data_IF_151824465209
#
_entry.id   IF_151824465209
#
_cell.length_a   1.000
_cell.length_b   1.000
_cell.length_c   1.000
_cell.angle_alpha   90.00
_cell.angle_beta   90.00
_cell.angle_gamma   90.00
#
_symmetry.space_group_name_H-M   'P 1'
#
loop_
_entity.id
_entity.type
_entity.pdbx_description
1 polymer ?
#
# COMPACT_ATOMS: atom_id res chain seq x y z
N UNK A 1 3.35 9.81 -4.42
CA UNK A 1 2.21 9.31 -5.19
C UNK A 1 1.79 10.57 -6.14
N UNK A 2 1.52 10.50 -7.15
CA UNK A 2 0.37 11.39 -7.44
C UNK A 2 -0.67 10.83 -8.53
N UNK A 3 -2.04 11.37 -8.19
CA UNK A 3 -3.68 11.10 -8.58
C UNK A 3 -4.36 12.82 -8.92
N UNK A 4 -5.11 12.80 -8.69
CA UNK A 4 -6.45 13.54 -8.85
C UNK A 4 -7.81 13.39 -8.66
N UNK A 5 -8.59 14.77 -8.52
CA UNK A 5 -9.80 14.81 -8.68
C UNK A 5 -10.64 15.47 -9.26
N UNK A 6 -11.36 15.64 -10.73
CA UNK A 6 -12.02 15.93 -11.35
C UNK A 6 -13.49 16.40 -11.23
N UNK A 7 -13.56 17.85 -10.34
CA UNK A 7 -14.90 17.96 -10.26
C UNK A 7 -14.54 17.83 -9.19
N UNK A 8 -14.10 17.95 -8.29
CA UNK A 8 -14.01 17.47 -6.79
C UNK A 8 -14.39 18.93 -6.15
N UNK A 9 -13.83 19.84 -6.19
CA UNK A 9 -12.95 21.31 -5.78
C UNK A 9 -14.93 21.96 -5.73
N UNK A 10 -14.42 21.91 -4.05
CA UNK A 10 -16.26 22.72 -3.74
C UNK A 10 -16.09 23.66 -2.86
N UNK A 11 -17.00 24.09 -2.09
CA UNK A 11 -17.31 25.38 -1.33
C UNK A 11 -17.18 24.81 0.36
N UNK A 12 -16.38 25.34 1.14
CA UNK A 12 -15.88 24.81 2.58
C UNK A 12 -17.31 24.71 3.29
N UNK A 13 -18.23 25.10 3.09
CA UNK A 13 -19.59 24.98 3.89
C UNK A 13 -20.16 23.27 3.48
N UNK A 14 -19.76 22.91 2.21
CA UNK A 14 -20.40 21.43 2.06
C UNK A 14 -19.23 20.45 2.70
N UNK A 15 -17.88 20.96 2.55
CA UNK A 15 -17.00 19.85 3.72
C UNK A 15 -17.43 20.16 5.45
N UNK A 16 -17.99 21.02 5.82
CA UNK A 16 -17.82 21.29 6.52
C UNK A 16 -19.64 20.31 7.35
N UNK A 17 -20.68 20.87 6.58
CA UNK A 17 -21.53 19.90 6.50
C UNK A 17 -21.44 18.33 6.77
N UNK A 18 -19.92 18.02 5.97
CA UNK A 18 -19.92 16.30 6.21
C UNK A 18 -18.97 15.97 7.30
N UNK A 19 -18.38 16.90 7.62
CA UNK A 19 -17.89 16.82 9.40
C UNK A 19 -19.19 16.81 9.92
N UNK A 20 -20.35 17.29 10.11
CA UNK A 20 -21.05 17.56 11.33
C UNK A 20 -21.89 16.24 10.77
N UNK A 21 -21.70 14.87 10.19
CA UNK A 21 -21.79 13.96 10.03
C UNK A 21 -21.22 13.01 11.07
N UNK A 22 -19.51 13.20 11.91
CA UNK A 22 -19.28 12.96 12.85
C UNK A 22 -19.63 13.66 14.28
N UNK A 23 -20.18 14.66 14.29
CA UNK A 23 -20.47 15.36 15.50
C UNK A 23 -20.23 15.24 16.50
N UNK A 24 -20.42 14.50 17.81
CA UNK A 24 -19.25 14.08 19.09
C UNK A 24 -19.07 12.89 18.70
N UNK A 25 -18.90 12.08 17.93
CA UNK A 25 -18.72 10.71 17.72
C UNK A 25 -17.58 10.84 16.69
N UNK A 26 -16.47 9.48 16.89
CA UNK A 26 -15.35 9.50 16.43
C UNK A 26 -15.31 9.09 14.62
N UNK A 27 -16.28 8.10 14.61
CA UNK A 27 -16.69 7.41 13.60
C UNK A 27 -18.84 7.69 13.54
N UNK A 28 -18.35 7.22 11.95
CA UNK A 28 -19.68 7.32 10.76
C UNK A 28 -19.56 6.12 10.15
N UNK A 29 -21.17 5.89 9.43
CA UNK A 29 -21.30 4.51 8.70
C UNK A 29 -20.64 5.07 7.21
N UNK A 30 -19.58 3.92 6.82
CA UNK A 30 -19.55 3.94 5.24
C UNK A 30 -20.30 4.45 4.45
N UNK A 31 -21.54 3.51 4.50
CA UNK A 31 -22.90 3.81 3.48
C UNK A 31 -23.33 5.38 3.68
N UNK A 32 -23.41 5.94 4.57
CA UNK A 32 -24.03 7.27 5.30
C UNK A 32 -23.11 8.32 4.77
N UNK A 33 -21.57 8.08 5.20
CA UNK A 33 -20.63 9.14 4.90
C UNK A 33 -20.57 9.04 2.99
N UNK A 34 -20.42 7.77 2.34
CA UNK A 34 -20.22 7.86 1.11
C UNK A 34 -21.76 8.17 0.35
N UNK A 35 -22.60 8.62 1.02
CA UNK A 35 -23.89 8.52 0.27
C UNK A 35 -23.98 10.57 0.49
N UNK A 36 -23.41 11.17 1.29
CA UNK A 36 -23.10 12.28 1.38
C UNK A 36 -21.84 12.89 0.62
N UNK A 37 -20.67 12.03 0.98
CA UNK A 37 -19.58 12.37 0.12
C UNK A 37 -19.52 12.49 -1.78
N UNK A 38 -20.31 10.74 -1.95
CA UNK A 38 -20.48 10.73 -3.45
C UNK A 38 -20.87 12.01 -4.37
N UNK A 39 -21.58 12.64 -3.68
CA UNK A 39 -22.38 13.64 -4.52
C UNK A 39 -21.48 14.97 -4.74
N UNK A 40 -22.05 14.98 -6.45
CA UNK A 40 -21.50 16.12 -6.67
C UNK A 40 -21.07 17.24 -5.83
N UNK A 41 -20.45 18.73 -5.76
CA UNK A 41 -19.88 19.44 -5.17
C UNK A 41 -20.72 20.70 -5.46
N UNK A 42 -21.99 20.16 -5.54
CA UNK A 42 -22.68 21.29 -6.31
C UNK A 42 -23.89 21.75 -4.49
N UNK A 43 -23.54 23.08 -4.43
CA UNK A 43 -24.42 23.25 -3.01
C UNK A 43 -25.89 23.42 -2.76
N UNK A 44 -26.62 23.26 -4.23
CA UNK A 44 -28.01 23.09 -4.95
C UNK A 44 -28.32 21.33 -4.22
N UNK A 45 -27.54 20.65 -4.17
CA UNK A 45 -27.84 19.44 -4.03
C UNK A 45 -27.39 18.76 -2.47
N UNK A 46 -27.45 19.54 -1.62
CA UNK A 46 -27.16 19.71 0.39
C UNK A 46 -28.08 20.71 0.95
N UNK A 47 -28.74 19.95 1.61
CA UNK A 47 -29.13 20.75 2.79
C UNK A 47 -28.30 21.09 4.24
N UNK A 48 -28.15 22.63 4.15
CA UNK A 48 -27.03 23.12 5.23
C UNK A 48 -27.97 23.53 6.35
N UNK A 49 -29.27 23.47 6.59
CA UNK A 49 -30.36 23.42 7.91
C UNK A 49 -29.63 22.89 9.20
N UNK A 50 -28.74 21.39 8.84
CA UNK A 50 -28.15 21.44 9.86
C UNK A 50 -26.96 22.13 10.51
N UNK A 51 -26.44 22.79 9.75
CA UNK A 51 -25.59 23.81 10.49
C UNK A 51 -25.88 24.77 10.94
N UNK A 52 -25.26 25.20 12.21
CA UNK A 52 -25.13 26.54 12.59
C UNK A 52 -24.91 27.81 11.84
N UNK A 53 -25.59 28.65 12.63
CA UNK A 53 -24.95 29.97 11.63
C UNK A 53 -23.59 30.59 11.45
N UNK A 54 -22.91 30.44 12.99
CA UNK A 54 -21.20 30.02 13.01
C UNK A 54 -20.64 28.97 12.43
N UNK A 55 -20.73 27.83 12.56
CA UNK A 55 -20.60 26.93 11.01
C UNK A 55 -20.43 27.69 9.71
N UNK A 56 -21.79 28.27 9.53
CA UNK A 56 -21.70 28.57 8.32
C UNK A 56 -20.74 30.04 7.66
N UNK A 57 -20.70 30.73 8.77
CA UNK A 57 -19.93 31.88 8.53
C UNK A 57 -18.43 31.31 8.40
N UNK A 58 -17.99 30.44 9.25
CA UNK A 58 -16.64 29.96 9.28
C UNK A 58 -16.41 29.41 7.56
N UNK A 59 -17.53 28.81 7.31
CA UNK A 59 -17.23 28.51 5.49
C UNK A 59 -17.26 29.17 4.81
N UNK A 60 -17.98 30.68 5.23
CA UNK A 60 -17.39 31.79 4.08
C UNK A 60 -16.15 32.43 4.32
N UNK A 61 -15.58 32.51 5.76
CA UNK A 61 -14.53 32.79 5.66
C UNK A 61 -13.67 32.40 5.02
N UNK A 62 -13.55 30.70 4.93
CA UNK A 62 -12.33 29.58 4.56
C UNK A 62 -12.35 29.99 3.21
N UNK A 63 -13.37 29.50 2.68
CA UNK A 63 -13.56 30.44 0.93
C UNK A 63 -12.90 31.72 0.67
N UNK A 64 -13.20 32.73 1.86
CA UNK A 64 -12.50 33.80 0.92
C UNK A 64 -10.61 34.16 1.42
N UNK A 65 -10.19 33.52 2.52
CA UNK A 65 -9.09 32.68 2.37
C UNK A 65 -8.70 31.95 1.51
N UNK A 66 -8.75 31.32 0.60
CA UNK A 66 -8.40 30.34 -0.51
C UNK A 66 -8.04 29.19 0.07
N UNK A 67 -9.08 28.63 1.18
CA UNK A 67 -9.14 27.40 1.95
C UNK A 67 -9.04 25.89 0.86
N UNK A 68 -8.74 25.35 0.26
CA UNK A 68 -9.40 23.79 -0.12
C UNK A 68 -10.19 23.33 0.03
N UNK A 69 -10.67 23.20 -0.03
CA UNK A 69 -12.62 22.16 0.25
C UNK A 69 -12.43 21.33 -1.32
N UNK A 70 -11.99 20.07 -0.38
CA UNK A 70 -12.67 18.84 -1.86
C UNK A 70 -13.46 17.77 -1.23
N UNK A 71 -14.16 17.33 -2.23
CA UNK A 71 -15.58 16.82 -1.95
C UNK A 71 -15.61 15.28 -2.99
N UNK A 72 -15.57 14.66 -3.45
CA UNK A 72 -16.06 13.96 -4.08
C UNK A 72 -15.29 12.20 -4.39
N UNK A 73 -15.03 11.83 -5.16
CA UNK A 73 -14.58 10.73 -5.51
C UNK A 73 -13.36 10.90 -6.69
N UNK A 74 -11.78 10.53 -5.66
CA UNK A 74 -10.63 10.44 -6.11
C UNK A 74 -10.59 9.93 -7.57
N UNK A 75 -9.54 9.84 -8.17
CA UNK A 75 -9.25 8.78 -9.90
C UNK A 75 -8.63 7.36 -8.54
N UNK A 76 -8.56 6.94 -7.64
CA UNK A 76 -8.17 5.86 -6.88
C UNK A 76 -9.57 5.52 -6.28
N UNK A 77 -10.48 5.67 -6.99
CA UNK A 77 -12.25 5.39 -6.26
C UNK A 77 -12.59 5.64 -4.52
N UNK A 78 -11.58 6.30 -4.18
CA UNK A 78 -11.46 6.50 -2.01
C UNK A 78 -12.45 7.46 -2.56
N UNK A 79 -13.64 7.79 -1.35
CA UNK A 79 -14.07 9.13 -1.05
C UNK A 79 -14.05 9.51 -0.18
N UNK A 80 -13.36 10.73 -0.40
CA UNK A 80 -12.88 11.65 0.41
C UNK A 80 -13.87 13.17 0.73
N UNK A 81 -13.33 13.72 2.31
CA UNK A 81 -13.47 15.14 2.06
C UNK A 81 -12.47 15.23 3.00
N UNK A 82 -11.89 16.53 1.94
CA UNK A 82 -10.56 17.16 2.36
C UNK A 82 -10.80 18.74 2.59
N UNK A 83 -10.25 19.70 3.68
CA UNK A 83 -10.52 21.21 4.31
C UNK A 83 -9.05 21.10 4.42
N UNK A 84 -8.49 21.87 3.58
CA UNK A 84 -6.78 22.19 4.03
C UNK A 84 -6.98 23.56 4.04
N UNK A 85 -6.38 24.61 5.10
CA UNK A 85 -6.03 25.85 5.31
C UNK A 85 -4.75 25.93 6.76
N UNK A 86 -4.78 27.31 6.84
CA UNK A 86 -3.65 27.43 7.70
C UNK A 86 -3.15 26.71 8.96
N UNK A 87 -2.37 26.63 9.84
CA UNK A 87 -2.04 25.94 11.11
C UNK A 87 -2.94 26.94 12.05
N UNK A 88 -3.26 27.84 11.77
CA UNK A 88 -3.79 28.37 13.00
C UNK A 88 -5.77 28.48 12.87
N UNK A 89 -5.94 27.96 10.99
CA UNK A 89 -7.19 27.64 10.85
C UNK A 89 -7.49 26.47 11.36
N UNK A 90 -6.80 25.93 11.30
CA UNK A 90 -6.80 24.13 11.52
C UNK A 90 -6.66 24.11 13.14
N UNK A 91 -5.92 24.66 14.07
CA UNK A 91 -5.67 24.24 15.37
C UNK A 91 -4.85 25.35 15.78
N UNK A 92 -4.94 26.09 16.64
CA UNK A 92 -4.71 26.80 17.91
C UNK A 92 -3.96 26.16 18.68
N UNK A 93 -3.74 25.00 18.89
CA UNK A 93 -2.94 23.76 19.48
C UNK A 93 -1.57 23.84 19.40
N UNK A 94 -1.02 23.67 18.06
CA UNK A 94 0.36 23.54 17.78
C UNK A 94 1.37 24.47 17.72
N UNK A 95 2.23 24.79 18.67
CA UNK A 95 3.23 25.27 18.97
C UNK A 95 4.52 24.84 17.73
N UNK A 96 4.12 25.17 16.15
CA UNK A 96 5.50 24.71 15.42
C UNK A 96 6.24 26.15 14.89
N UNK A 97 7.15 26.35 15.49
CA UNK A 97 8.10 27.57 15.59
C UNK A 97 9.09 27.83 14.65
N UNK A 98 8.82 26.47 13.51
CA UNK A 98 10.19 26.04 12.64
C UNK A 98 9.41 25.53 11.56
N UNK A 99 8.45 25.08 11.34
CA UNK A 99 8.21 24.19 9.79
C UNK A 99 6.91 24.76 9.48
N UNK A 100 6.74 25.91 8.43
CA UNK A 100 5.36 26.07 7.50
C UNK A 100 5.18 25.16 6.93
N UNK A 101 3.69 24.77 7.23
CA UNK A 101 3.11 23.99 6.44
C UNK A 101 1.16 24.25 6.87
N UNK A 102 0.59 23.95 5.45
CA UNK A 102 -0.60 24.02 6.00
C UNK A 102 -1.40 22.82 6.41
N UNK A 103 -2.45 22.33 7.42
CA UNK A 103 -2.89 21.65 7.43
C UNK A 103 -4.23 21.08 6.67
N UNK A 104 -4.21 19.84 6.75
CA UNK A 104 -5.65 19.30 6.36
C UNK A 104 -6.09 18.51 6.95
N UNK A 105 -8.06 18.53 7.23
CA UNK A 105 -8.83 17.82 7.67
C UNK A 105 -9.01 16.81 6.56
N UNK A 106 -9.18 15.57 7.04
CA UNK A 106 -9.70 14.56 6.02
C UNK A 106 -10.59 13.67 6.74
N UNK A 107 -11.94 13.50 5.80
CA UNK A 107 -12.61 12.42 6.08
C UNK A 107 -12.46 11.24 5.56
N UNK A 108 -12.17 9.90 5.23
CA UNK A 108 -12.07 8.99 4.77
C UNK A 108 -12.53 7.26 5.22
N UNK A 109 -13.01 7.00 4.45
CA UNK A 109 -13.45 5.45 4.98
C UNK A 109 -12.40 4.52 4.95
N UNK A 110 -12.08 4.12 6.63
CA UNK A 110 -11.38 2.92 6.65
C UNK A 110 -11.61 1.69 6.77
N UNK A 111 -10.74 0.56 6.83
CA UNK A 111 -10.96 -0.51 7.27
C UNK A 111 -10.26 -1.09 8.99
N UNK A 112 -11.46 -1.27 9.43
CA UNK A 112 -11.42 -2.02 10.67
C UNK A 112 -11.77 -3.85 10.97
N UNK A 113 -10.46 -4.35 11.96
CA UNK A 113 -10.56 -5.55 12.13
C UNK A 113 -11.31 -6.05 13.84
N UNK A 114 -12.41 -6.84 13.94
CA UNK A 114 -13.13 -7.35 15.21
C UNK A 114 -12.54 -8.40 15.39
N UNK A 115 -12.84 -8.47 17.04
CA UNK A 115 -12.68 -10.27 17.31
C UNK A 115 -13.78 -10.68 17.13
N UNK A 116 -14.43 -11.66 16.80
CA UNK A 116 -15.68 -12.17 16.39
C UNK A 116 -15.99 -13.36 17.57
N UNK A 117 -14.67 -13.65 18.18
CA UNK A 117 -14.79 -14.36 19.32
C UNK A 117 -13.68 -14.15 20.30
N UNK A 118 -13.57 -13.74 21.77
CA UNK A 118 -12.56 -13.70 22.51
C UNK A 118 -11.77 -15.24 22.24
N UNK A 119 -10.06 -14.76 22.36
CA UNK A 119 -9.23 -15.89 22.55
C UNK A 119 -9.22 -16.98 20.71
N UNK A 120 -9.81 -16.01 19.57
CA UNK A 120 -9.43 -17.33 19.04
C UNK A 120 -9.00 -16.13 18.10
N UNK A 121 -8.38 -17.05 16.64
CA UNK A 121 -7.73 -16.03 15.72
C UNK A 121 -8.86 -15.14 14.76
N UNK A 122 -10.18 -16.00 15.18
CA UNK A 122 -11.31 -15.31 14.14
C UNK A 122 -11.33 -13.51 14.07
N UNK A 123 -11.06 -13.02 12.96
CA UNK A 123 -11.70 -11.67 12.91
C UNK A 123 -12.11 -11.33 12.22
N UNK A 124 -13.08 -10.19 12.43
CA UNK A 124 -14.32 -9.74 11.25
C UNK A 124 -13.61 -8.34 10.85
N UNK A 125 -14.26 -8.00 9.39
CA UNK A 125 -13.62 -6.78 8.58
C UNK A 125 -15.06 -6.19 8.82
N UNK A 126 -14.73 -4.85 9.02
CA UNK A 126 -15.84 -3.48 8.64
C UNK A 126 -15.62 -2.24 8.36
N UNK A 127 -15.91 -1.33 7.80
CA UNK A 127 -15.49 -0.37 6.77
C UNK A 127 -16.22 0.97 8.08
N UNK A 128 -15.58 1.89 8.69
CA UNK A 128 -15.97 2.96 8.90
C UNK A 128 -15.35 4.08 8.68
N UNK A 129 -16.01 5.42 8.10
CA UNK A 129 -15.54 6.59 8.25
C UNK A 129 -14.90 7.23 9.26
N UNK A 130 -13.67 7.59 9.23
CA UNK A 130 -13.51 8.48 10.74
C UNK A 130 -12.44 9.83 10.14
N UNK A 131 -12.30 10.90 10.79
CA UNK A 131 -11.28 12.14 10.37
C UNK A 131 -9.65 11.60 10.48
N UNK A 132 -9.19 12.19 10.26
CA UNK A 132 -7.40 12.38 10.51
C UNK A 132 -7.09 13.44 9.97
N UNK A 133 -6.37 14.70 11.08
CA UNK A 133 -5.78 16.03 11.06
C UNK A 133 -4.38 15.68 10.73
N UNK A 134 -3.51 16.25 9.55
CA UNK A 134 -1.96 16.20 9.45
C UNK A 134 -1.72 17.44 8.85
N UNK A 135 -0.57 17.64 9.40
CA UNK A 135 0.41 18.45 8.32
C UNK A 135 0.19 17.83 6.78
N UNK A 136 0.39 18.80 5.65
CA UNK A 136 0.49 18.45 4.16
C UNK A 136 2.13 17.83 4.16
N UNK A 137 2.84 18.43 4.69
CA UNK A 137 4.64 18.22 5.05
C UNK A 137 4.56 16.94 6.22
N UNK A 138 4.66 16.00 6.01
CA UNK A 138 4.94 14.55 7.18
C UNK A 138 5.55 14.94 7.97
N UNK A 139 7.32 16.11 7.84
CA UNK A 139 8.19 16.44 8.38
C UNK A 139 8.04 17.73 9.54
N UNK A 140 6.37 17.99 9.17
CA UNK A 140 6.24 19.32 9.95
C UNK A 140 5.12 18.63 11.15
N UNK A 141 5.61 17.39 11.11
CA UNK A 141 4.27 16.54 12.39
C UNK A 141 4.69 16.38 13.81
N UNK A 142 4.32 17.58 15.02
CA UNK A 142 4.60 17.71 16.01
C UNK A 142 4.81 16.11 16.40
N UNK A 143 5.56 15.77 17.70
CA UNK A 143 5.60 14.73 18.18
C UNK A 143 5.22 14.92 19.79
N UNK A 144 3.59 14.97 19.63
CA UNK A 144 2.89 14.84 20.15
C UNK A 144 2.30 13.60 21.05
N UNK A 145 3.30 13.52 22.28
CA UNK A 145 2.80 12.09 23.16
C UNK A 145 1.85 12.11 23.38
N UNK A 146 1.45 10.09 23.86
CA UNK A 146 -0.05 10.26 24.00
C UNK A 146 0.03 9.91 25.82
N UNK A 147 -0.69 11.94 25.89
CA UNK A 147 -0.06 12.33 27.39
C UNK A 147 -1.88 11.59 28.20
N UNK A 148 -1.51 10.31 29.28
CA UNK A 148 -2.61 9.61 29.78
C UNK A 148 -3.40 10.81 30.57
N UNK A 149 -2.67 11.91 30.75
CA UNK A 149 -2.81 12.73 31.96
C UNK A 149 -4.31 13.98 31.27
N UNK A 150 -4.35 13.75 29.85
CA UNK A 150 -5.00 14.68 29.24
C UNK A 150 -6.87 13.93 29.34
N UNK A 151 -6.99 12.70 29.40
CA UNK A 151 -8.02 12.55 29.23
C UNK A 151 -7.89 10.83 30.19
N UNK A 152 -8.77 10.79 31.00
CA UNK A 152 -9.39 9.71 32.26
C UNK A 152 -9.60 8.75 31.35
N UNK A 153 -9.13 6.83 31.53
CA UNK A 153 -9.59 5.83 30.97
C UNK A 153 -10.37 5.55 31.97
N UNK A 154 -11.98 4.75 31.29
CA UNK A 154 -12.86 3.81 31.70
C UNK A 154 -12.97 2.86 31.18
N UNK A 155 -13.04 1.61 31.81
CA UNK A 155 -13.42 0.45 31.71
C UNK A 155 -15.01 -0.12 31.10
N UNK A 156 -15.04 -0.48 29.85
CA UNK A 156 -16.17 -0.72 29.06
C UNK A 156 -16.65 -2.24 28.77
N UNK A 157 -15.41 -3.18 29.05
CA UNK A 157 -15.75 -3.99 28.53
C UNK A 157 -14.67 -5.38 29.29
N UNK A 158 -15.37 -6.15 30.55
CA UNK A 158 -14.43 -7.34 31.14
C UNK A 158 -13.88 -7.98 30.09
N UNK A 159 -12.90 -8.66 30.35
CA UNK A 159 -12.49 -9.93 29.42
C UNK A 159 -12.08 -10.78 29.91
N UNK A 160 -12.28 -11.27 31.32
CA UNK A 160 -12.06 -11.99 32.13
C UNK A 160 -10.77 -12.57 31.95
N UNK A 161 -10.03 -12.48 31.67
CA UNK A 161 -8.67 -12.54 31.85
C UNK A 161 -8.25 -13.21 30.24
N UNK A 162 -8.70 -12.89 29.29
CA UNK A 162 -8.79 -13.13 27.57
C UNK A 162 -8.09 -12.09 27.55
N UNK A 163 -6.97 -11.72 26.77
CA UNK A 163 -6.34 -10.63 25.70
C UNK A 163 -7.07 -10.56 24.32
N UNK A 164 -8.15 -9.60 24.02
CA UNK A 164 -8.57 -9.24 22.63
C UNK A 164 -7.63 -9.60 21.53
N UNK A 165 -6.39 -8.77 21.26
CA UNK A 165 -5.19 -9.02 20.70
C UNK A 165 -4.00 -10.07 20.70
N UNK A 166 -4.15 -11.05 21.97
CA UNK A 166 -3.16 -11.73 21.75
C UNK A 166 -2.96 -12.92 20.26
N UNK A 167 -4.27 -12.72 19.65
CA UNK A 167 -4.32 -13.57 18.29
C UNK A 167 -4.15 -12.81 16.96
N UNK A 168 -4.19 -11.68 17.35
CA UNK A 168 -4.86 -10.37 16.25
C UNK A 168 -3.37 -10.94 15.21
N UNK A 169 -4.31 -11.02 13.40
CA UNK A 169 -3.43 -10.80 12.36
C UNK A 169 -2.56 -10.35 12.39
N UNK A 170 -1.42 -10.89 11.70
CA UNK A 170 -0.25 -10.35 11.60
C UNK A 170 -0.18 -8.98 10.77
N UNK A 171 -0.85 -8.68 9.60
CA UNK A 171 -1.42 -7.00 9.34
C UNK A 171 -1.14 -6.40 10.73
N UNK A 172 -1.83 -6.50 11.94
CA UNK A 172 -2.03 -5.49 12.76
C UNK A 172 -0.79 -5.25 13.53
N UNK A 173 -0.12 -6.39 13.32
CA UNK A 173 1.16 -6.42 14.27
C UNK A 173 2.39 -5.63 13.50
N UNK A 174 2.39 -4.48 12.70
CA UNK A 174 3.40 -3.62 12.12
C UNK A 174 3.00 -2.51 12.26
N UNK A 175 2.45 -1.87 12.99
CA UNK A 175 1.94 -0.46 12.96
C UNK A 175 2.51 -0.08 14.31
N UNK A 176 2.51 0.95 14.73
CA UNK A 176 2.16 1.80 16.13
C UNK A 176 0.81 2.50 16.16
N UNK A 177 0.38 1.62 17.19
CA UNK A 177 -1.04 2.36 18.03
C UNK A 177 -1.07 3.27 18.60
N UNK A 178 -2.04 4.22 18.98
CA UNK A 178 -2.17 5.06 19.86
C UNK A 178 -3.03 4.29 21.45
N UNK A 179 -2.59 3.46 21.62
CA UNK A 179 -2.83 3.04 22.73
C UNK A 179 -2.41 1.51 23.03
N UNK A 180 -2.25 1.42 24.66
CA UNK A 180 -1.45 -0.02 25.23
C UNK A 180 -2.20 -1.48 24.96
N UNK A 181 -1.51 -1.98 24.29
CA UNK A 181 -1.84 -3.42 24.13
C UNK A 181 -1.07 -4.61 23.96
N UNK A 182 -1.26 -5.27 24.06
CA UNK A 182 0.00 -6.57 23.60
C UNK A 182 0.59 -6.53 22.23
N UNK A 183 -0.06 -5.87 21.59
CA UNK A 183 0.85 -5.87 19.79
C UNK A 183 1.99 -5.56 20.13
N UNK A 184 3.10 -5.79 19.29
CA UNK A 184 4.06 -5.34 18.74
C UNK A 184 4.37 -3.97 19.07
N UNK A 185 5.37 -3.46 20.19
CA UNK A 185 5.60 -1.49 19.98
C UNK A 185 5.99 -1.48 18.43
N UNK A 186 6.35 -0.40 17.68
CA UNK A 186 7.02 0.32 16.61
C UNK A 186 7.34 1.63 16.68
N UNK A 187 8.67 2.16 16.53
CA UNK A 187 9.01 3.17 16.78
C UNK A 187 8.57 4.08 15.54
N UNK A 188 7.71 5.05 15.72
CA UNK A 188 7.11 5.86 14.83
C UNK A 188 7.95 6.46 13.72
N UNK A 189 9.33 7.10 14.41
CA UNK A 189 10.64 7.49 13.50
C UNK A 189 10.46 6.75 12.68
N UNK A 190 10.59 6.97 11.07
CA UNK A 190 11.16 6.19 9.98
C UNK A 190 12.15 7.07 8.97
N UNK A 191 12.55 6.48 8.59
CA UNK A 191 13.47 7.40 7.55
C UNK A 191 12.55 7.53 6.30
N UNK A 192 13.01 8.96 5.77
CA UNK A 192 12.51 9.84 4.65
C UNK A 192 12.90 10.19 3.59
N UNK A 193 12.84 9.70 2.39
CA UNK A 193 13.66 10.48 1.25
C UNK A 193 12.46 11.75 0.16
N UNK A 194 13.23 12.95 -0.15
CA UNK A 194 12.16 14.01 -0.85
C UNK A 194 11.17 14.32 -0.16
N UNK A 195 11.78 14.85 1.10
CA UNK A 195 11.86 15.74 2.22
C UNK A 195 11.77 17.07 1.66
N UNK A 196 10.87 18.12 1.96
CA UNK A 196 10.71 19.56 1.28
C UNK A 196 11.92 20.01 1.69
N UNK A 197 12.20 20.29 3.33
CA UNK A 197 12.53 20.77 4.24
C UNK A 197 14.56 19.69 4.37
N UNK A 198 14.46 18.79 3.60
CA UNK A 198 15.56 17.86 3.65
C UNK A 198 16.17 17.05 4.81
N UNK A 199 14.98 16.82 5.49
CA UNK A 199 14.80 15.91 7.53
C UNK A 199 15.11 14.39 6.51
N UNK A 200 16.30 13.61 6.92
CA UNK A 200 16.18 12.23 7.15
C UNK A 200 15.42 11.05 7.57
N UNK A 201 14.62 11.72 8.35
CA UNK A 201 13.31 10.82 8.73
C UNK A 201 12.11 11.75 9.21
N UNK A 202 10.95 11.36 9.28
CA UNK A 202 9.94 11.94 9.57
C UNK A 202 9.16 11.08 10.38
N UNK A 203 8.01 11.07 11.44
CA UNK A 203 7.11 10.74 12.44
C UNK A 203 5.99 9.90 11.28
N UNK A 204 5.58 9.04 11.58
CA UNK A 204 4.54 8.33 11.11
C UNK A 204 3.36 8.69 12.04
N UNK A 205 2.27 8.40 11.56
CA UNK A 205 0.96 8.92 12.72
C UNK A 205 0.95 7.78 13.49
N UNK A 206 0.22 7.73 14.25
CA UNK A 206 -0.46 6.29 15.24
C UNK A 206 -1.45 6.09 14.59
N UNK A 207 -1.75 4.72 14.62
CA UNK A 207 -3.23 3.60 14.44
C UNK A 207 -3.95 3.87 15.55
N UNK A 208 -5.24 3.67 15.16
CA UNK A 208 -6.69 3.76 16.26
C UNK A 208 -7.35 2.63 16.77
N UNK A 209 -8.04 2.14 18.01
CA UNK A 209 -8.76 1.31 17.82
C UNK A 209 -10.01 2.08 18.59
N UNK A 210 -11.36 1.54 18.50
CA UNK A 210 -12.40 2.00 18.72
C UNK A 210 -13.42 0.99 19.65
N UNK A 211 -13.66 1.30 20.27
CA UNK A 211 -15.35 0.36 20.84
C UNK A 211 -16.42 1.02 21.25
N UNK A 212 -17.37 0.76 20.41
CA UNK A 212 -18.60 1.80 20.83
C UNK A 212 -18.35 3.11 19.81
N UNK A 213 -17.82 2.95 19.28
CA UNK A 213 -17.54 4.87 18.14
C UNK A 213 -16.52 5.38 19.17
N UNK A 214 -16.00 5.20 20.70
CA UNK A 214 -15.30 5.89 21.29
C UNK A 214 -13.78 5.19 21.26
N UNK A 215 -13.20 6.28 21.57
CA UNK A 215 -11.32 5.61 21.45
C UNK A 215 -11.09 5.00 22.67
N UNK A 216 -10.20 4.14 22.23
CA UNK A 216 -9.67 3.14 22.75
C UNK A 216 -8.01 3.73 23.32
N UNK A 217 -8.29 3.60 24.80
CA UNK A 217 -6.73 3.91 25.50
C UNK A 217 -5.73 2.43 25.80
N UNK A 218 -6.59 1.54 26.14
CA UNK A 218 -6.02 0.49 26.70
C UNK A 218 -6.70 -0.84 25.92
N UNK A 219 -6.09 -2.02 25.91
CA UNK A 219 -6.72 -2.79 25.96
C UNK A 219 -5.95 -4.19 26.36
N UNK A 220 -5.91 -5.25 27.18
CA UNK A 220 -5.40 -5.94 28.14
C UNK A 220 -5.84 -7.33 28.46
N UNK A 221 -5.15 -8.23 29.27
CA UNK A 221 -6.49 -9.29 30.39
C UNK A 221 -7.38 -8.93 31.07
N UNK A 222 -7.58 -7.78 31.76
CA UNK A 222 -8.39 -7.32 32.63
C UNK A 222 -9.95 -6.41 32.02
N UNK A 223 -9.02 -6.06 30.78
CA UNK A 223 -10.49 -5.40 30.33
C UNK A 223 -10.18 -4.48 29.13
N UNK A 224 -11.44 -3.83 28.31
CA UNK A 224 -10.95 -2.60 27.40
C UNK A 224 -11.54 -1.51 27.84
N UNK A 225 -10.74 -0.41 27.46
CA UNK A 225 -10.92 1.08 28.19
C UNK A 225 -10.90 1.83 26.95
N UNK A 226 -11.47 2.48 26.88
CA UNK A 226 -12.18 3.95 26.35
C UNK A 226 -11.66 5.20 27.22
N UNK A 227 -11.60 6.79 26.25
CA UNK A 227 -11.94 7.26 26.82
C UNK A 227 -13.16 7.77 27.73
N UNK A 228 -13.06 8.14 29.35
CA UNK A 228 -14.03 8.33 30.26
C UNK A 228 -14.78 9.45 29.22
N UNK A 229 -14.94 10.75 29.21
CA UNK A 229 -15.52 11.31 28.70
C UNK A 229 -16.71 11.06 27.24
N UNK A 230 -16.36 9.81 26.86
CA UNK A 230 -16.73 9.22 25.52
C UNK A 230 -18.18 8.47 26.27
N UNK A 231 -19.04 8.54 25.20
CA UNK A 231 -20.13 7.82 25.29
C UNK A 231 -20.74 6.67 24.49
N UNK A 232 -20.27 5.30 24.86
CA UNK A 232 -20.85 4.44 23.95
C UNK A 232 -21.99 4.38 23.05
N UNK A 233 -21.87 4.47 21.58
CA UNK A 233 -22.83 4.08 20.97
C UNK A 233 -23.16 2.90 20.83
N UNK A 234 -24.44 2.39 20.64
CA UNK A 234 -25.48 1.35 20.70
C UNK A 234 -24.92 0.48 19.35
N UNK A 235 -24.89 1.20 18.49
CA UNK A 235 -24.66 0.96 16.93
C UNK A 235 -23.72 0.48 17.03
N UNK A 236 -22.37 0.71 17.46
CA UNK A 236 -20.67 0.44 17.65
C UNK A 236 -20.55 -0.77 18.51
N UNK A 237 -21.44 -0.92 19.38
CA UNK A 237 -20.88 -1.20 20.90
C UNK A 237 -21.10 -3.28 20.22
N UNK A 238 -22.13 -3.46 19.32
CA UNK A 238 -22.23 -4.70 18.73
C UNK A 238 -20.97 -4.94 18.17
N UNK A 239 -20.18 -4.58 17.37
CA UNK A 239 -19.20 -4.66 17.10
C UNK A 239 -17.51 -4.88 18.37
N UNK A 240 -17.98 -4.82 19.10
CA UNK A 240 -17.04 -4.81 20.24
C UNK A 240 -15.33 -4.19 19.92
N UNK A 241 -14.62 -4.55 20.11
CA UNK A 241 -13.06 -3.90 19.79
C UNK A 241 -13.08 -3.54 18.21
N UNK A 242 -12.93 -2.80 17.87
CA UNK A 242 -12.55 -2.22 16.76
C UNK A 242 -11.31 -1.70 16.70
N UNK A 243 -10.03 -2.41 15.99
CA UNK A 243 -8.80 -2.00 15.56
C UNK A 243 -8.66 -1.65 14.27
N UNK A 244 -7.84 -0.72 13.95
CA UNK A 244 -7.40 -0.22 12.35
C UNK A 244 -6.58 -1.12 11.96
N UNK A 245 -7.28 -1.13 10.51
CA UNK A 245 -6.03 -2.43 9.69
C UNK A 245 -5.19 -0.90 8.86
N UNK A 246 -4.53 -1.50 8.13
CA UNK A 246 -3.38 -0.28 7.39
C UNK A 246 -4.70 -0.53 6.05
N UNK A 247 -4.54 0.97 5.58
CA UNK A 247 -4.72 1.48 4.15
C UNK A 247 -4.54 0.71 3.32
N UNK A 248 -5.97 0.86 2.31
CA UNK A 248 -5.00 0.69 0.80
C UNK A 248 -5.00 1.48 -0.03
N UNK A 249 -3.78 1.76 -0.27
CA UNK A 249 -3.57 2.74 -1.35
C UNK A 249 -3.07 2.43 -2.63
N UNK A 250 -3.32 2.66 -3.65
CA UNK A 250 -3.27 1.99 -4.76
C UNK A 250 -1.84 3.12 -5.34
N UNK A 251 -1.04 2.35 -5.79
CA UNK A 251 -0.04 3.00 -6.86
C UNK A 251 -0.89 2.92 -8.18
N UNK A 252 -0.76 4.00 -8.69
CA UNK A 252 -1.12 4.04 -10.48
C UNK A 252 -0.29 4.32 -11.20
N UNK A 253 0.23 3.33 -12.14
CA UNK A 253 1.46 4.13 -13.44
C UNK A 253 0.88 4.99 -13.82
N UNK A 254 1.14 6.39 -14.60
CA UNK A 254 0.97 7.12 -15.41
C UNK A 254 0.30 6.65 -16.76
N UNK A 255 0.21 5.19 -17.33
CA UNK A 255 -0.65 4.33 -17.93
C UNK A 255 -2.18 3.74 -17.55
N UNK A 256 -2.03 3.95 -16.26
CA UNK A 256 -2.96 3.76 -15.58
C UNK A 256 -3.72 2.03 -15.25
N UNK A 257 -2.09 1.73 -15.04
CA UNK A 257 -2.31 0.69 -13.95
C UNK A 257 -1.99 1.19 -12.74
N UNK A 258 -2.66 0.02 -11.79
CA UNK A 258 -2.68 0.56 -10.16
C UNK A 258 -2.65 -0.55 -9.67
N UNK A 259 -1.38 -1.00 -9.06
CA UNK A 259 -0.83 -2.24 -7.88
C UNK A 259 -1.76 -1.80 -6.35
N UNK A 260 -2.38 -2.25 -5.62
CA UNK A 260 -2.54 -2.04 -4.24
C UNK A 260 -1.77 -1.86 -3.20
N UNK A 261 -1.40 -0.98 -2.52
CA UNK A 261 -0.72 -1.22 -1.08
C UNK A 261 -1.60 -1.06 -0.34
N UNK A 262 -1.14 -2.44 0.38
CA UNK A 262 -2.07 -2.45 2.09
C UNK A 262 -1.24 -2.62 2.74
N UNK A 263 -0.48 -1.87 2.73
CA UNK A 263 0.25 -1.34 3.99
C UNK A 263 1.02 -0.08 3.99
N UNK A 264 0.09 0.76 4.32
CA UNK A 264 0.46 2.05 4.77
C UNK A 264 -0.50 2.73 6.25
N UNK A 265 0.23 3.34 7.08
CA UNK A 265 -0.40 3.82 8.15
C UNK A 265 -1.81 4.90 7.54
N UNK A 266 -1.74 5.91 7.36
CA UNK A 266 -2.69 6.97 6.84
C UNK A 266 -2.66 8.03 6.02
N UNK A 267 -3.58 7.53 4.99
CA UNK A 267 -3.61 8.92 3.95
C UNK A 267 -3.50 10.22 4.06
N UNK A 268 -2.43 10.31 3.93
CA UNK A 268 -2.00 11.78 3.94
C UNK A 268 -1.45 12.35 2.49
N UNK A 269 -2.16 13.31 2.64
CA UNK A 269 -2.24 13.90 0.96
C UNK A 269 -1.95 15.51 1.65
N UNK A 270 -1.39 16.06 -0.20
CA UNK A 270 -1.13 17.26 -0.28
C UNK A 270 -1.90 17.34 -1.40
N UNK A 271 -2.93 18.09 -1.57
CA UNK A 271 -4.27 18.83 -2.57
C UNK A 271 -3.42 20.30 -3.40
N UNK A 272 -3.41 20.07 -4.77
CA UNK A 272 -3.35 21.41 -5.14
C UNK A 272 -4.39 21.53 -6.70
N UNK A 273 -4.55 22.55 -6.68
CA UNK A 273 -5.24 22.87 -8.03
C UNK A 273 -4.50 22.75 -9.59
N UNK A 274 -4.47 21.82 -10.16
CA UNK A 274 -3.99 21.54 -11.76
C UNK A 274 -3.52 22.91 -11.95
N UNK A 275 -2.32 23.49 -12.12
CA UNK A 275 -2.44 23.86 -13.57
C UNK A 275 -2.67 24.09 -14.93
N UNK A 276 -3.03 22.68 -15.40
CA UNK A 276 -3.68 22.14 -16.74
C UNK A 276 -4.80 22.37 -16.74
N UNK A 277 -5.43 22.48 -15.52
CA UNK A 277 -7.32 22.34 -15.43
C UNK A 277 -7.67 23.06 -14.06
N UNK A 278 -7.79 23.99 -14.48
CA UNK A 278 -8.41 24.96 -12.92
C UNK A 278 -9.59 23.90 -12.39
N UNK A 279 -10.41 22.99 -12.47
CA UNK A 279 -11.91 22.13 -12.36
C UNK A 279 -10.97 20.33 -12.03
N UNK A 280 -9.89 20.94 -11.94
CA UNK A 280 -8.85 19.67 -11.12
C UNK A 280 -7.94 19.22 -10.17
N UNK A 281 -8.04 18.84 -9.42
CA UNK A 281 -7.49 19.09 -8.06
C UNK A 281 -5.65 17.97 -8.22
N UNK A 282 -5.01 18.22 -8.09
CA UNK A 282 -3.49 17.10 -7.99
C UNK A 282 -3.35 16.53 -6.50
N UNK A 283 -3.74 15.58 -6.77
CA UNK A 283 -3.55 15.18 -4.94
C UNK A 283 -1.66 14.21 -4.94
N UNK A 284 -1.14 14.35 -3.83
CA UNK A 284 0.12 13.86 -3.43
C UNK A 284 0.00 13.20 -2.40
N UNK A 285 -0.12 11.65 -2.20
CA UNK A 285 -0.16 11.04 -1.36
C UNK A 285 0.98 10.95 -0.66
N UNK A 286 1.30 11.12 0.85
CA UNK A 286 2.64 11.26 1.44
C UNK A 286 2.16 9.60 1.96
N UNK A 287 3.42 7.88 1.67
CA UNK A 287 3.16 7.04 2.21
C UNK A 287 4.51 6.93 2.90
N UNK A 288 3.99 5.86 4.18
CA UNK A 288 4.64 5.62 5.41
C UNK A 288 4.31 4.16 5.51
N UNK A 289 5.60 3.41 5.83
CA UNK A 289 5.71 2.27 6.30
C UNK A 289 5.33 1.36 5.05
N UNK A 290 5.52 1.10 3.65
CA UNK A 290 4.93 0.31 2.94
C UNK A 290 5.83 -0.60 2.32
N UNK A 291 5.32 -1.84 2.37
CA UNK A 291 5.67 -2.97 1.91
C UNK A 291 6.43 -3.16 0.69
N UNK A 292 6.58 -2.45 -0.28
CA UNK A 292 7.41 -1.24 -1.21
C UNK A 292 8.11 -0.65 -1.10
N UNK A 293 8.55 -0.02 0.09
CA UNK A 293 10.20 0.30 1.12
C UNK A 293 10.78 -0.65 1.68
N UNK A 294 10.11 -1.29 2.03
CA UNK A 294 10.53 -2.28 2.62
C UNK A 294 11.68 -3.49 2.00
N UNK A 295 12.90 -3.70 2.30
CA UNK A 295 13.69 -4.68 1.83
C UNK A 295 13.03 -6.25 2.16
N UNK A 296 12.32 -6.74 1.38
CA UNK A 296 11.73 -8.09 1.11
C UNK A 296 12.89 -9.16 0.44
N UNK A 297 13.07 -9.93 1.41
CA UNK A 297 13.61 -10.91 1.16
C UNK A 297 13.15 -12.25 0.13
N UNK A 298 13.64 -12.13 -0.98
CA UNK A 298 13.12 -12.98 -2.30
C UNK A 298 13.03 -14.67 -2.00
N UNK A 299 12.42 -15.14 -2.39
CA UNK A 299 12.69 -17.00 -2.36
C UNK A 299 13.94 -17.24 -3.44
N UNK A 300 15.10 -17.75 -2.81
CA UNK A 300 15.93 -18.32 -3.80
C UNK A 300 15.44 -19.34 -5.21
N UNK A 301 14.19 -19.47 -4.41
CA UNK A 301 13.92 -21.07 -5.65
C UNK A 301 13.80 -20.86 -6.99
N UNK A 302 13.74 -20.05 -7.67
CA UNK A 302 13.60 -20.23 -9.17
C UNK A 302 15.15 -20.21 -9.64
N UNK A 303 16.24 -19.41 -8.69
CA UNK A 303 17.76 -19.79 -9.17
C UNK A 303 18.07 -21.45 -9.02
N UNK A 304 17.69 -21.69 -7.66
CA UNK A 304 17.72 -23.04 -7.39
C UNK A 304 17.11 -24.53 -8.53
N UNK A 305 16.26 -23.73 -8.92
CA UNK A 305 15.81 -24.50 -10.08
C UNK A 305 16.33 -24.89 -11.89
N UNK A 306 17.00 -23.34 -11.59
CA UNK A 306 17.40 -23.29 -12.74
C UNK A 306 19.19 -23.87 -12.60
N UNK A 307 19.65 -23.72 -11.40
CA UNK A 307 20.94 -24.74 -11.14
C UNK A 307 20.59 -26.26 -11.22
N UNK A 308 19.49 -26.64 -11.01
CA UNK A 308 19.27 -28.03 -11.08
C UNK A 308 18.77 -28.70 -12.16
N UNK A 309 18.26 -27.27 -13.58
CA UNK A 309 17.90 -27.57 -14.73
C UNK A 309 19.19 -27.84 -15.42
N UNK A 310 20.63 -26.62 -15.16
CA UNK A 310 21.61 -26.64 -15.59
C UNK A 310 22.68 -28.27 -15.35
N UNK A 311 23.02 -28.46 -13.90
CA UNK A 311 23.56 -29.93 -13.34
C UNK A 311 23.18 -30.84 -13.63
N UNK A 312 21.96 -31.30 -14.11
CA UNK A 312 21.19 -32.23 -14.85
C UNK A 312 21.80 -32.35 -16.36
N UNK A 313 21.99 -30.79 -16.93
CA UNK A 313 22.73 -31.06 -18.60
C UNK A 313 24.49 -31.36 -18.59
N UNK A 314 24.61 -31.10 -17.07
CA UNK A 314 26.70 -31.30 -17.02
C UNK A 314 26.35 -32.77 -16.69
N UNK A 315 25.32 -33.24 -15.92
CA UNK A 315 25.74 -34.95 -15.93
C UNK A 315 25.19 -35.72 -16.94
N UNK A 316 24.62 -35.23 -17.46
CA UNK A 316 24.60 -35.65 -18.98
C UNK A 316 25.24 -35.91 -19.93
N UNK A 317 25.75 -34.96 -20.21
CA UNK A 317 27.16 -34.25 -20.90
C UNK A 317 28.24 -35.62 -20.49
N UNK A 318 28.36 -35.19 -19.51
CA UNK A 318 29.67 -36.82 -18.73
C UNK A 318 29.35 -37.93 -19.11
N UNK A 319 28.31 -37.85 -18.69
CA UNK A 319 27.82 -39.62 -18.89
C UNK A 319 27.92 -40.06 -20.48
N UNK A 320 27.83 -38.96 -21.41
CA UNK A 320 27.64 -39.36 -23.03
C UNK A 320 29.55 -39.31 -23.04
N UNK A 321 30.06 -38.50 -22.73
CA UNK A 321 31.66 -38.43 -23.07
C UNK A 321 32.60 -39.53 -22.06
N UNK A 322 31.99 -39.99 -21.44
CA UNK A 322 32.24 -41.66 -20.80
C UNK A 322 32.35 -42.58 -21.76
N UNK A 323 31.51 -42.70 -22.65
CA UNK A 323 31.56 -44.13 -22.89
C UNK A 323 31.94 -44.35 -24.29
N UNK A 324 33.24 -44.70 -24.69
CA UNK A 324 33.82 -44.75 -26.17
C UNK A 324 33.46 -46.04 -27.23
N UNK A 325 32.38 -45.93 -27.17
CA UNK A 325 31.46 -47.35 -27.92
C UNK A 325 30.00 -46.48 -28.26
N UNK A 326 30.04 -46.21 -29.84
CA UNK A 326 29.05 -46.40 -31.21
C UNK A 326 27.53 -46.46 -30.77
N UNK A 327 26.92 -44.95 -30.79
CA UNK A 327 25.81 -45.02 -31.76
C UNK A 327 24.19 -45.37 -31.45
N UNK A 328 24.45 -46.83 -30.57
CA UNK A 328 23.38 -46.93 -29.69
C UNK A 328 23.26 -45.87 -28.71
N UNK A 329 24.04 -45.19 -28.02
CA UNK A 329 23.67 -43.92 -27.16
C UNK A 329 23.02 -42.64 -27.63
N UNK A 330 22.57 -42.40 -28.81
CA UNK A 330 21.85 -41.80 -29.33
C UNK A 330 20.02 -42.35 -29.19
N UNK A 331 19.99 -43.56 -28.28
CA UNK A 331 19.28 -43.90 -27.45
C UNK A 331 19.00 -43.73 -25.63
N UNK A 332 20.31 -43.39 -25.59
CA UNK A 332 20.81 -42.78 -24.17
C UNK A 332 20.62 -41.48 -24.39
N UNK A 333 20.29 -40.72 -25.51
CA UNK A 333 19.25 -39.67 -25.85
C UNK A 333 19.03 -39.77 -24.77
N UNK A 334 18.55 -38.70 -23.95
CA UNK A 334 17.56 -37.79 -23.27
C UNK A 334 16.59 -38.52 -22.66
N UNK A 335 16.79 -39.88 -22.50
CA UNK A 335 16.96 -40.22 -21.19
C UNK A 335 15.75 -39.37 -20.15
N UNK A 336 16.52 -37.78 -20.27
CA UNK A 336 15.63 -37.06 -19.31
C UNK A 336 15.90 -36.00 -20.26
N UNK A 337 15.20 -35.30 -21.30
CA UNK A 337 13.41 -35.16 -20.99
C UNK A 337 13.76 -34.91 -19.75
N UNK A 338 13.81 -33.14 -19.20
CA UNK A 338 14.54 -33.40 -17.81
C UNK A 338 13.94 -33.97 -16.80
N UNK A 339 13.56 -34.60 -16.69
CA UNK A 339 12.51 -35.61 -16.35
C UNK A 339 10.87 -34.64 -16.72
N UNK A 340 10.39 -35.33 -17.88
CA UNK A 340 9.08 -34.73 -18.35
C UNK A 340 7.78 -34.45 -17.76
N UNK A 341 7.78 -35.03 -16.47
CA UNK A 341 7.32 -35.19 -15.00
C UNK A 341 7.97 -33.87 -14.26
N UNK A 342 9.37 -33.57 -14.21
CA UNK A 342 10.00 -32.41 -13.39
C UNK A 342 9.68 -31.51 -14.31
N UNK A 343 9.73 -31.56 -15.60
CA UNK A 343 9.56 -30.05 -16.08
C UNK A 343 7.97 -29.73 -15.96
N UNK A 344 7.26 -30.23 -15.27
CA UNK A 344 6.19 -30.01 -14.90
C UNK A 344 5.93 -29.61 -13.31
N UNK A 345 6.61 -30.11 -12.74
CA UNK A 345 7.14 -29.69 -11.31
C UNK A 345 8.30 -28.51 -11.30
N UNK A 346 8.28 -27.99 -12.09
CA UNK A 346 9.64 -27.18 -12.48
C UNK A 346 8.66 -25.85 -12.93
N UNK A 347 7.91 -26.15 -13.68
CA UNK A 347 6.93 -25.11 -14.18
C UNK A 347 5.75 -25.27 -13.13
N UNK A 348 5.42 -25.85 -11.95
CA UNK A 348 4.45 -25.55 -10.82
C UNK A 348 5.15 -24.48 -10.08
N UNK A 349 6.27 -25.09 -9.81
CA UNK A 349 7.36 -23.79 -9.13
C UNK A 349 7.73 -22.81 -9.28
N UNK A 350 7.45 -22.46 -10.28
CA UNK A 350 8.04 -20.77 -11.15
C UNK A 350 7.17 -20.33 -11.30
N UNK A 351 5.60 -20.77 -11.50
CA UNK A 351 4.33 -20.17 -11.60
C UNK A 351 3.50 -20.10 -9.93
N UNK A 352 3.76 -21.28 -9.25
CA UNK A 352 3.46 -20.64 -7.75
C UNK A 352 4.11 -19.74 -7.11
N UNK A 353 5.47 -19.44 -7.31
CA UNK A 353 6.73 -18.53 -7.56
C UNK A 353 6.05 -16.84 -7.88
N UNK A 354 5.79 -17.28 -9.08
CA UNK A 354 5.26 -16.01 -10.13
C UNK A 354 4.26 -15.67 -9.36
N UNK A 355 3.34 -16.43 -9.23
CA UNK A 355 1.62 -15.92 -8.48
C UNK A 355 1.46 -15.08 -7.36
N UNK A 356 2.76 -16.02 -6.30
CA UNK A 356 2.71 -15.79 -4.93
C UNK A 356 3.26 -14.15 -5.10
N UNK A 357 4.76 -13.97 -5.68
CA UNK A 357 5.49 -12.76 -5.95
C UNK A 357 5.01 -11.91 -7.29
N UNK A 358 4.65 -11.98 -7.80
CA UNK A 358 4.06 -11.43 -8.97
C UNK A 358 4.13 -9.56 -8.75
N UNK A 359 3.15 -9.14 -7.38
CA UNK A 359 2.94 -7.75 -6.88
C UNK A 359 4.14 -7.21 -6.46
N UNK A 360 5.22 -8.27 -6.09
CA UNK A 360 6.64 -7.18 -6.20
C UNK A 360 7.42 -7.30 -7.07
N UNK A 361 7.40 -8.02 -7.67
CA UNK A 361 7.95 -8.12 -9.04
C UNK A 361 7.64 -7.27 -9.61
N UNK A 362 6.03 -6.98 -10.14
CA UNK A 362 5.64 -6.07 -10.69
C UNK A 362 5.82 -4.34 -10.35
N UNK A 363 5.56 -4.08 -9.04
CA UNK A 363 5.51 -3.46 -8.33
C UNK A 363 7.83 -2.35 -8.49
N UNK A 364 8.42 -3.44 -7.90
CA UNK A 364 9.47 -2.97 -8.08
C UNK A 364 10.16 -2.51 -9.59
N UNK A 365 9.43 -2.91 -10.69
CA UNK A 365 9.89 -3.19 -12.45
C UNK A 365 9.04 -1.41 -12.30
N UNK A 366 8.01 -1.13 -12.01
CA UNK A 366 7.04 0.04 -11.57
C UNK A 366 7.92 1.86 -11.01
N UNK A 367 8.67 1.02 -9.77
CA UNK A 367 9.25 1.79 -8.80
C UNK A 367 10.85 2.33 -9.30
N UNK A 368 11.24 1.26 -9.90
CA UNK A 368 12.57 1.24 -10.28
C UNK A 368 13.73 1.00 -9.05
N UNK A 369 12.55 0.14 -8.36
CA UNK A 369 13.68 -0.52 -7.35
C UNK A 369 13.92 -1.96 -7.01
N UNK A 370 13.71 -2.79 -7.97
CA UNK A 370 14.31 -3.89 -7.75
C UNK A 370 15.62 -4.06 -7.86
N UNK A 371 16.26 -4.54 -6.87
CA UNK A 371 17.86 -5.12 -6.63
C UNK A 371 18.23 -6.05 -7.11
N UNK A 372 19.28 -6.07 -7.76
CA UNK A 372 20.42 -6.79 -8.70
C UNK A 372 19.71 -8.63 -8.89
N UNK A 373 19.42 -8.80 -7.01
CA UNK A 373 19.37 -10.17 -6.91
C UNK A 373 17.71 -10.54 -7.15
N UNK A 374 17.09 -9.32 -7.16
CA UNK A 374 15.54 -9.46 -7.45
C UNK A 374 15.47 -9.37 -9.10
N UNK A 375 16.55 -8.99 -9.74
CA UNK A 375 16.35 -8.73 -11.46
C UNK A 375 16.90 -10.23 -11.56
N UNK A 376 17.84 -10.84 -10.84
CA UNK A 376 18.62 -12.24 -11.39
C UNK A 376 17.59 -13.20 -11.72
N UNK A 377 16.82 -13.16 -9.68
CA UNK A 377 15.85 -14.55 -9.75
C UNK A 377 14.31 -13.88 -10.67
N UNK A 378 14.04 -12.95 -10.93
CA UNK A 378 12.91 -12.88 -12.30
C UNK A 378 13.50 -13.38 -13.67
N UNK A 379 14.99 -12.93 -14.08
CA UNK A 379 15.49 -13.59 -15.08
C UNK A 379 15.62 -15.36 -14.78
N UNK A 380 15.81 -15.84 -13.78
CA UNK A 380 15.68 -17.60 -13.75
C UNK A 380 14.35 -17.76 -13.58
N UNK A 381 13.46 -16.73 -12.80
CA UNK A 381 11.86 -17.51 -13.60
C UNK A 381 11.44 -17.59 -15.06
N UNK A 382 11.65 -16.88 -15.71
CA UNK A 382 11.96 -16.67 -17.45
C UNK A 382 12.62 -17.59 -18.05
N UNK A 383 14.13 -18.06 -17.70
CA UNK A 383 14.97 -18.91 -17.70
C UNK A 383 13.95 -20.73 -17.66
N UNK A 384 13.78 -20.56 -16.85
CA UNK A 384 12.93 -22.12 -16.07
C UNK A 384 11.82 -22.33 -16.99
N UNK A 385 10.95 -21.13 -17.21
CA UNK A 385 9.64 -21.15 -17.91
C UNK A 385 9.68 -21.02 -19.08
N UNK A 386 10.66 -20.76 -19.68
CA UNK A 386 10.51 -20.61 -21.40
C UNK A 386 11.33 -22.38 -21.32
N UNK A 387 12.30 -22.49 -20.85
CA UNK A 387 13.10 -23.69 -20.75
C UNK A 387 11.87 -25.13 -20.84
N UNK A 388 11.25 -24.70 -19.70
CA UNK A 388 10.29 -26.28 -19.11
C UNK A 388 9.22 -26.29 -20.13
N UNK A 389 9.10 -25.23 -20.74
CA UNK A 389 7.66 -24.77 -21.37
C UNK A 389 7.86 -25.55 -22.86
N UNK A 390 9.21 -25.00 -23.44
CA UNK A 390 9.39 -25.59 -24.70
C UNK A 390 9.74 -27.02 -25.04
N UNK A 391 10.25 -27.71 -23.73
CA UNK A 391 10.43 -29.16 -23.85
C UNK A 391 9.00 -29.63 -23.54
N UNK A 392 7.99 -28.87 -22.62
CA UNK A 392 6.95 -30.21 -22.98
C UNK A 392 5.87 -29.93 -23.93
N UNK A 393 6.28 -28.73 -24.83
CA UNK A 393 5.63 -28.58 -26.29
C UNK A 393 6.30 -30.07 -27.37
N UNK A 394 7.36 -29.75 -27.25
CA UNK A 394 8.11 -30.54 -28.23
C UNK A 394 8.26 -32.13 -27.59
N UNK A 395 7.80 -32.65 -26.32
CA UNK A 395 7.37 -33.99 -26.03
C UNK A 395 6.24 -34.52 -26.68
N UNK A 396 5.55 -33.50 -27.15
CA UNK A 396 4.33 -34.53 -27.56
C UNK A 396 4.05 -34.56 -28.94
N UNK A 397 4.46 -34.91 -29.87
CA UNK A 397 3.62 -36.01 -30.38
C UNK A 397 4.56 -37.32 -30.27
N UNK A 398 4.12 -38.48 -31.21
CA UNK A 398 4.71 -39.80 -31.51
C UNK A 398 5.65 -40.07 -32.34
N UNK A 399 6.84 -38.87 -32.81
CA UNK A 399 7.36 -38.60 -33.56
C UNK A 399 8.79 -37.83 -32.44
N UNK A 400 9.28 -38.79 -32.27
CA UNK A 400 10.62 -38.48 -31.20
C UNK A 400 11.67 -38.16 -31.99
N UNK A 401 11.60 -37.43 -32.85
CA UNK A 401 13.05 -36.62 -33.82
C UNK A 401 12.59 -35.29 -33.56
N UNK A 402 13.07 -34.78 -32.12
CA UNK A 402 13.78 -33.48 -32.07
C UNK A 402 15.09 -33.22 -32.88
N UNK A 403 14.95 -32.68 -34.05
CA UNK A 403 16.31 -32.37 -34.90
C UNK A 403 17.04 -32.34 -33.75
N UNK A 404 18.18 -32.95 -33.95
CA UNK A 404 20.00 -32.18 -32.79
C UNK A 404 19.97 -30.65 -33.57
N UNK A 405 19.57 -30.30 -34.60
CA UNK A 405 20.06 -29.14 -34.98
C UNK A 405 19.14 -28.19 -34.04
N UNK A 406 17.42 -28.09 -34.07
CA UNK A 406 16.87 -27.20 -33.68
C UNK A 406 16.64 -26.99 -31.91
N UNK A 407 17.17 -28.58 -31.30
CA UNK A 407 17.77 -28.28 -29.88
C UNK A 407 18.83 -27.19 -29.44
N UNK A 408 19.72 -27.39 -30.12
CA UNK A 408 20.71 -27.09 -30.22
C UNK A 408 20.89 -25.92 -30.59
N UNK A 409 20.45 -24.97 -31.61
CA UNK A 409 19.71 -23.74 -31.92
C UNK A 409 18.77 -23.23 -30.57
N UNK A 410 17.93 -23.79 -29.76
CA UNK A 410 17.10 -23.58 -28.73
C UNK A 410 17.64 -23.50 -27.97
N UNK A 411 18.62 -24.45 -27.41
CA UNK A 411 19.77 -23.71 -26.25
C UNK A 411 20.53 -22.81 -25.93
N UNK A 412 21.14 -22.41 -27.59
CA UNK A 412 21.45 -21.02 -27.82
C UNK A 412 20.93 -19.91 -27.57
N UNK A 413 19.80 -20.10 -28.23
CA UNK A 413 18.84 -19.17 -28.28
C UNK A 413 18.20 -18.64 -26.94
N UNK A 414 18.22 -19.83 -26.57
CA UNK A 414 17.62 -18.99 -24.78
C UNK A 414 18.33 -18.28 -24.16
N UNK A 415 19.84 -19.01 -23.71
CA UNK A 415 21.03 -18.09 -23.28
C UNK A 415 20.88 -16.51 -24.06
N UNK A 416 20.78 -16.51 -25.11
CA UNK A 416 20.31 -15.29 -25.67
C UNK A 416 19.17 -14.33 -24.98
N UNK A 417 18.24 -15.12 -25.23
CA UNK A 417 16.74 -14.41 -24.92
C UNK A 417 16.47 -13.91 -23.53
N UNK A 418 17.64 -15.07 -22.27
CA UNK A 418 17.73 -14.45 -20.89
C UNK A 418 18.92 -13.17 -20.86
N UNK A 419 19.92 -13.43 -21.56
CA UNK A 419 20.54 -12.32 -21.38
C UNK A 419 20.02 -10.92 -22.04
N UNK A 420 19.07 -11.16 -23.22
CA UNK A 420 18.61 -9.67 -23.83
C UNK A 420 17.08 -9.41 -22.70
N UNK A 421 16.62 -10.34 -21.84
CA UNK A 421 15.82 -10.06 -20.84
C UNK A 421 15.99 -9.13 -19.76
N UNK A 422 16.93 -9.80 -19.01
CA UNK A 422 18.20 -9.18 -18.04
C UNK A 422 18.83 -7.88 -18.47
N UNK A 423 18.83 -7.64 -19.80
CA UNK A 423 19.12 -6.61 -19.85
C UNK A 423 17.68 -5.25 -20.18
N UNK A 424 16.53 -6.10 -20.69
CA UNK A 424 15.66 -5.72 -20.46
C UNK A 424 14.89 -4.97 -19.12
N UNK A 425 14.96 -5.66 -18.25
CA UNK A 425 14.52 -5.76 -16.85
C UNK A 425 15.61 -4.23 -16.24
N UNK A 426 16.73 -4.58 -16.27
CA UNK A 426 17.81 -3.34 -15.41
C UNK A 426 17.26 -2.25 -16.59
N UNK A 427 17.00 -2.39 -17.39
CA UNK A 427 16.71 -1.13 -18.53
C UNK A 427 15.20 -0.12 -17.53
N UNK A 428 13.94 -1.38 -17.68
CA UNK A 428 12.76 -0.99 -16.83
C UNK A 428 13.11 0.00 -15.69
N UNK A 429 13.86 -1.40 -15.07
CA UNK A 429 14.04 -0.63 -13.44
C UNK A 429 14.78 0.89 -13.32
N UNK A 430 15.78 1.42 -14.57
CA UNK A 430 16.53 2.41 -14.39
C UNK A 430 16.03 3.33 -14.93
N UNK A 431 15.37 3.19 -15.65
CA UNK A 431 14.00 3.97 -16.28
C UNK A 431 12.84 4.79 -15.13
N UNK A 432 12.62 3.47 -14.32
CA UNK A 432 11.33 3.87 -13.46
C UNK A 432 12.25 4.70 -12.61
N UNK A 433 13.46 4.43 -12.39
CA UNK A 433 14.39 5.01 -10.90
C UNK A 433 14.40 6.72 -11.58
N UNK A 434 14.32 6.93 -12.66
CA UNK A 434 14.77 8.11 -13.61
C UNK A 434 13.82 8.83 -12.89
N UNK A 435 12.47 8.49 -13.18
CA UNK A 435 11.02 9.20 -13.19
C UNK A 435 11.14 9.47 -11.65
N UNK A 436 11.79 8.60 -10.81
CA UNK A 436 10.83 9.43 -9.33
C UNK A 436 12.43 10.24 -8.72
N UNK A 437 13.09 10.03 -9.04
CA UNK A 437 14.43 10.60 -8.98
C UNK A 437 15.02 12.48 -9.13
N UNK A 438 13.55 12.74 -9.78
CA UNK A 438 13.33 14.16 -10.35
C UNK A 438 14.74 14.92 -10.99
N UNK A 439 15.46 13.94 -11.66
CA UNK A 439 17.08 14.64 -12.18
C UNK A 439 15.71 14.83 -14.04
N UNK A 440 15.63 15.98 -13.98
CA UNK A 440 15.28 16.12 -15.92
C UNK A 440 16.08 15.97 -16.59
N UNK A 441 16.08 15.45 -17.82
CA UNK A 441 16.76 15.64 -18.56
C UNK A 441 17.18 17.35 -19.02
N UNK A 442 18.29 17.89 -19.13
CA UNK A 442 18.39 19.10 -19.53
C UNK A 442 17.70 19.70 -20.12
N UNK A 443 16.70 20.51 -19.34
CA UNK A 443 16.00 21.42 -20.97
C UNK A 443 16.22 22.93 -19.33
N UNK A 444 17.75 23.59 -20.24
CA UNK A 444 17.87 24.98 -19.99
C UNK A 444 16.53 25.88 -19.86
N UNK A 445 16.42 27.14 -19.40
CA UNK A 445 15.36 28.03 -19.75
C UNK A 445 13.97 27.76 -19.55
N UNK A 446 12.91 28.42 -18.46
CA UNK A 446 13.09 30.02 -18.08
C UNK A 446 12.61 30.21 -16.68
N UNK A 447 13.35 31.08 -16.00
CA UNK A 447 12.64 31.39 -14.26
C UNK A 447 12.25 32.80 -15.04
N UNK A 448 10.44 32.98 -14.51
CA UNK A 448 10.48 34.28 -14.34
C UNK A 448 8.97 34.20 -13.76
N UNK A 449 8.51 34.14 -12.98
CA UNK A 449 8.03 35.07 -11.91
C UNK A 449 7.31 34.61 -10.99
#
# INVERSE_FOLDING_TARGET
MAGGCTNCISSCKISLLKYALFKEAALTSTPRFSALVGKSPMESLYDFSSLSAEALALGESLDKNEALCQSGINDWGAITSILTGTAQEVSDVITADKCVTNWSMMGITRLFYYPTTLGTAEFGKISAATINFYPDYTECRPDVGINDNLTESKLVFATDGVDPLAMAPDVLKLFPYSFTSSLPTHSRVVTASNTKYGVATVLEPYMHAYYGGCRVREVNTTGIYIESSCEVSKHWEAYGLMVQGPENVPLCSTGGVCVRNYYNTEWELISTVSTENTNRLSIYLNTVRTRYADTVAINILPGVVVTQILIMGVVSLYQVMSHKRSVLLTQTWAYRCQNGRMQVVYLAQIIYHLVYNSDLYWLGLATGTLTLESIANLSCCFFAFSYSCVNLLKARPGDQQLDRNFRLTWEAMQLVLTAAMVALEVRAAHAAGFYHRGERPNSTQVVNV
#
